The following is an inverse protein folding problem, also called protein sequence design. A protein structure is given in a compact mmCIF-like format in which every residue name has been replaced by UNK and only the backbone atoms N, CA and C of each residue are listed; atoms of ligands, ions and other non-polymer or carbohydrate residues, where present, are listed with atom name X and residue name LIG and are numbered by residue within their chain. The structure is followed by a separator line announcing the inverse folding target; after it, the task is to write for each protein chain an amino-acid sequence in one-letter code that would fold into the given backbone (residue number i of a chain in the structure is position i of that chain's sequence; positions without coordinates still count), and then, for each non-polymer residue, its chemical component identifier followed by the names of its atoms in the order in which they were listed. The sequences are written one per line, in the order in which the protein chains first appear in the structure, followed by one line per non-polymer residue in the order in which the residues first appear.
data_IF_948063830398
#
_entry.id   IF_948063830398
#
_cell.length_a   1.000
_cell.length_b   1.000
_cell.length_c   1.000
_cell.angle_alpha   90.00
_cell.angle_beta   90.00
_cell.angle_gamma   90.00
#
_symmetry.space_group_name_H-M   'P 1'
#
loop_
_entity.id
_entity.type
_entity.pdbx_description
1 polymer ?
#
# COMPACT_ATOMS: atom_id res chain seq x y z
N UNK A 1 -1.26 -7.34 -3.51
CA UNK A 1 -0.69 -9.09 -3.75
C UNK A 1 -1.89 -9.60 -3.99
N UNK A 2 -2.11 -9.39 -5.13
CA UNK A 2 -3.30 -11.03 -5.39
C UNK A 2 -4.74 -10.53 -5.19
N UNK A 3 -5.36 -9.73 -6.07
CA UNK A 3 -5.68 -10.56 -7.69
C UNK A 3 -6.30 -11.94 -7.84
N UNK A 4 -7.74 -11.92 -7.53
CA UNK A 4 -8.22 -12.64 -9.12
C UNK A 4 -10.11 -12.62 -8.89
N UNK A 5 -10.65 -12.39 -10.16
CA UNK A 5 -11.97 -12.73 -10.03
C UNK A 5 -12.25 -13.75 -10.60
N UNK A 6 -13.27 -14.58 -10.82
CA UNK A 6 -13.48 -15.25 -11.61
C UNK A 6 -15.40 -15.25 -12.01
N UNK A 7 -15.20 -15.67 -12.85
CA UNK A 7 -16.72 -15.32 -13.52
C UNK A 7 -16.86 -16.69 -14.28
N UNK A 8 -18.30 -17.20 -14.03
CA UNK A 8 -18.48 -18.88 -14.85
C UNK A 8 -19.51 -18.95 -15.69
N UNK A 9 -19.17 -19.01 -16.91
CA UNK A 9 -20.43 -19.37 -17.76
C UNK A 9 -20.56 -20.95 -17.78
N UNK A 10 -21.82 -21.23 -17.67
CA UNK A 10 -22.60 -22.57 -17.65
C UNK A 10 -22.61 -22.70 -19.72
N UNK A 11 -21.58 -23.50 -19.56
CA UNK A 11 -22.98 -24.23 -21.57
C UNK A 11 -22.51 -25.50 -21.44
N UNK A 12 -23.93 -25.60 -21.59
CA UNK A 12 -24.12 -26.90 -21.77
C UNK A 12 -24.20 -27.64 -22.97
N UNK A 13 -23.59 -28.67 -23.01
CA UNK A 13 -23.22 -29.42 -24.01
C UNK A 13 -24.58 -30.83 -24.33
N UNK A 14 -24.47 -31.19 -25.86
CA UNK A 14 -25.60 -31.44 -26.05
C UNK A 14 -26.07 -31.99 -27.59
N UNK A 15 -25.30 -33.00 -27.91
CA UNK A 15 -25.55 -33.83 -29.38
C UNK A 15 -26.46 -34.65 -29.51
N UNK A 16 -26.63 -34.88 -30.56
CA UNK A 16 -26.96 -36.83 -31.04
C UNK A 16 -27.90 -36.81 -32.26
N UNK A 17 -27.42 -37.39 -33.32
CA UNK A 17 -28.86 -38.32 -34.23
C UNK A 17 -28.79 -37.19 -35.46
N UNK A 18 -28.44 -37.45 -36.71
CA UNK A 18 -27.91 -38.73 -36.97
C UNK A 18 -29.16 -39.37 -38.06
N UNK A 19 -29.39 -39.39 -39.11
CA UNK A 19 -30.04 -40.28 -40.17
C UNK A 19 -31.05 -39.54 -41.27
N UNK A 20 -29.91 -39.86 -42.26
CA UNK A 20 -29.64 -41.07 -43.42
C UNK A 20 -30.93 -40.86 -44.44
N UNK A 21 -31.33 -40.75 -45.89
CA UNK A 21 -31.68 -41.20 -46.83
C UNK A 21 -33.19 -42.00 -46.89
N UNK A 22 -33.92 -41.80 -47.76
CA UNK A 22 -33.27 -42.16 -49.13
C UNK A 22 -35.04 -41.55 -50.00
N UNK A 23 -34.62 -40.90 -51.26
CA UNK A 23 -34.74 -41.18 -52.31
C UNK A 23 -35.20 -42.50 -52.87
N UNK A 24 -36.36 -42.81 -53.61
CA UNK A 24 -36.45 -43.64 -54.93
C UNK A 24 -37.23 -43.32 -55.50
N UNK A 25 -37.04 -43.01 -56.74
CA UNK A 25 -36.84 -42.86 -58.29
C UNK A 25 -36.74 -44.48 -58.78
N UNK A 26 -37.49 -44.79 -59.96
CA UNK A 26 -36.91 -45.66 -60.60
C UNK A 26 -37.48 -47.05 -60.73
N UNK A 27 -38.60 -47.70 -62.08
CA UNK A 27 -38.51 -47.17 -63.49
C UNK A 27 -39.38 -48.45 -64.01
N UNK A 28 -39.25 -48.15 -65.37
CA UNK A 28 -39.30 -49.33 -66.09
C UNK A 28 -40.39 -50.12 -66.64
N UNK A 29 -41.19 -50.01 -67.97
CA UNK A 29 -41.32 -50.98 -69.02
C UNK A 29 -42.39 -52.00 -68.72
N UNK A 30 -42.76 -51.99 -70.36
CA UNK A 30 -43.84 -53.15 -71.08
C UNK A 30 -45.19 -52.82 -71.00
N UNK A 31 -45.76 -52.49 -72.27
CA UNK A 31 -46.00 -53.54 -73.61
C UNK A 31 -47.52 -54.21 -73.61
N UNK A 32 -48.39 -53.84 -74.10
CA UNK A 32 -48.20 -54.01 -76.17
C UNK A 32 -50.36 -53.85 -76.38
N UNK A 33 -50.35 -53.49 -77.64
CA UNK A 33 -51.20 -54.10 -78.22
C UNK A 33 -52.79 -53.67 -78.21
N UNK A 34 -53.52 -53.09 -78.89
CA UNK A 34 -54.11 -53.38 -79.90
C UNK A 34 -54.21 -52.77 -81.30
N UNK A 35 -53.78 -52.90 -82.62
CA UNK A 35 -54.33 -52.36 -84.01
C UNK A 35 -55.73 -52.84 -84.51
N UNK A 36 -56.65 -52.29 -84.77
CA UNK A 36 -57.55 -52.21 -85.96
C UNK A 36 -57.74 -50.86 -86.68
N UNK A 37 -57.07 -50.77 -87.94
CA UNK A 37 -57.88 -49.27 -88.56
C UNK A 37 -58.92 -50.17 -89.82
N UNK A 38 -59.35 -49.77 -90.00
CA UNK A 38 -60.88 -49.58 -90.91
C UNK A 38 -62.32 -49.08 -90.25
N UNK A 39 -62.08 -47.56 -90.98
CA UNK A 39 -63.22 -47.17 -92.16
C UNK A 39 -64.55 -47.14 -91.65
N UNK A 40 -65.13 -46.01 -91.44
CA UNK A 40 -66.79 -46.26 -90.75
C UNK A 40 -67.41 -45.06 -90.57
N UNK A 41 -67.76 -43.63 -91.42
CA UNK A 41 -68.88 -43.17 -91.54
C UNK A 41 -69.40 -42.38 -90.13
N UNK A 42 -69.14 -40.95 -90.51
CA UNK A 42 -69.99 -39.86 -90.30
C UNK A 42 -71.57 -40.10 -89.67
N UNK A 43 -72.10 -39.98 -88.54
CA UNK A 43 -73.01 -39.31 -88.24
C UNK A 43 -73.84 -39.94 -86.99
N UNK A 44 -73.06 -39.16 -85.82
CA UNK A 44 -73.12 -38.97 -84.21
C UNK A 44 -72.42 -38.08 -83.41
N UNK A 45 -71.99 -37.21 -84.00
CA UNK A 45 -70.67 -36.15 -83.52
C UNK A 45 -71.81 -35.04 -82.13
N UNK A 46 -72.57 -34.81 -82.02
CA UNK A 46 -72.90 -33.11 -81.64
C UNK A 46 -73.56 -33.67 -80.27
N UNK A 47 -74.38 -35.25 -79.85
CA UNK A 47 -74.47 -35.20 -78.63
C UNK A 47 -73.28 -36.23 -77.91
N UNK A 48 -72.36 -36.15 -78.58
CA UNK A 48 -71.18 -37.01 -77.57
C UNK A 48 -70.11 -35.95 -77.29
N UNK A 49 -69.94 -35.13 -77.92
CA UNK A 49 -68.95 -33.45 -77.95
C UNK A 49 -69.67 -32.85 -76.64
N UNK A 50 -71.05 -32.82 -77.13
CA UNK A 50 -72.14 -32.26 -75.75
C UNK A 50 -71.89 -33.03 -74.42
N UNK A 51 -72.14 -34.51 -74.42
CA UNK A 51 -71.60 -35.62 -73.33
C UNK A 51 -70.22 -35.38 -72.83
N UNK A 52 -69.47 -35.46 -73.75
CA UNK A 52 -67.93 -34.90 -73.48
C UNK A 52 -67.41 -33.72 -72.47
N UNK A 53 -68.16 -32.98 -73.02
CA UNK A 53 -68.42 -30.87 -72.30
C UNK A 53 -69.15 -31.18 -70.77
N UNK A 54 -70.23 -31.89 -70.93
CA UNK A 54 -70.62 -31.70 -69.20
C UNK A 54 -69.75 -32.87 -68.53
N UNK A 55 -69.37 -34.06 -68.89
CA UNK A 55 -68.33 -34.25 -68.01
C UNK A 55 -67.28 -34.01 -68.19
N UNK A 56 -66.80 -33.35 -68.68
CA UNK A 56 -65.36 -32.16 -68.49
C UNK A 56 -65.92 -31.02 -67.25
N UNK A 57 -67.24 -30.75 -67.30
CA UNK A 57 -67.59 -29.51 -66.44
C UNK A 57 -68.18 -30.10 -65.44
N UNK A 58 -68.19 -31.18 -65.16
CA UNK A 58 -68.71 -32.08 -63.89
C UNK A 58 -67.59 -32.47 -63.12
N UNK A 59 -66.61 -33.04 -64.27
CA UNK A 59 -65.19 -33.13 -63.29
C UNK A 59 -64.00 -31.92 -63.16
N UNK A 60 -64.95 -30.79 -63.41
CA UNK A 60 -64.20 -29.06 -63.16
C UNK A 60 -64.63 -28.52 -61.67
N UNK A 61 -66.55 -28.55 -61.43
CA UNK A 61 -66.62 -28.43 -60.68
C UNK A 61 -66.62 -29.35 -59.48
N UNK A 62 -66.17 -31.02 -59.78
CA UNK A 62 -65.70 -31.61 -58.97
C UNK A 62 -64.42 -31.14 -58.23
N UNK A 63 -63.52 -30.77 -59.06
CA UNK A 63 -61.92 -30.39 -58.65
C UNK A 63 -62.14 -28.80 -57.82
N UNK A 64 -63.21 -27.85 -58.20
CA UNK A 64 -63.71 -26.92 -57.81
C UNK A 64 -63.51 -26.98 -56.14
N UNK A 65 -65.06 -28.13 -56.08
CA UNK A 65 -64.97 -28.46 -54.28
C UNK A 65 -64.21 -29.11 -53.89
N UNK A 66 -63.37 -29.87 -54.34
CA UNK A 66 -62.15 -30.39 -53.92
C UNK A 66 -60.84 -29.17 -53.39
N UNK A 67 -60.86 -28.62 -54.66
CA UNK A 67 -60.06 -27.35 -54.26
C UNK A 67 -60.49 -26.49 -52.89
N UNK A 68 -62.15 -26.56 -52.87
CA UNK A 68 -62.21 -24.98 -51.97
C UNK A 68 -62.60 -25.77 -50.46
N UNK A 69 -62.32 -27.45 -50.47
CA UNK A 69 -62.24 -28.20 -49.55
C UNK A 69 -61.05 -27.59 -48.81
N UNK A 70 -59.78 -27.97 -49.69
CA UNK A 70 -58.22 -28.13 -49.73
C UNK A 70 -58.36 -26.63 -48.90
N UNK A 71 -59.06 -25.41 -49.61
CA UNK A 71 -58.35 -24.42 -49.10
C UNK A 71 -59.27 -24.21 -47.59
N UNK A 72 -60.20 -24.45 -47.45
CA UNK A 72 -61.07 -24.20 -46.15
C UNK A 72 -60.05 -24.48 -44.83
N UNK A 73 -59.72 -26.53 -45.17
CA UNK A 73 -58.69 -26.92 -44.23
C UNK A 73 -56.92 -26.29 -44.31
N UNK A 74 -56.62 -25.68 -45.82
CA UNK A 74 -55.66 -24.39 -45.31
C UNK A 74 -55.50 -23.58 -44.07
N UNK A 75 -57.07 -22.96 -44.64
CA UNK A 75 -57.24 -21.60 -43.74
C UNK A 75 -57.65 -22.09 -42.02
N UNK A 76 -58.13 -23.11 -41.61
CA UNK A 76 -58.38 -23.90 -40.65
C UNK A 76 -57.02 -24.56 -39.96
N UNK A 77 -55.86 -24.69 -40.76
CA UNK A 77 -54.66 -24.84 -40.40
C UNK A 77 -53.69 -23.88 -40.17
N UNK A 78 -53.72 -22.84 -40.90
CA UNK A 78 -53.03 -21.67 -40.65
C UNK A 78 -53.86 -20.97 -39.31
N UNK A 79 -54.52 -20.31 -39.35
CA UNK A 79 -55.58 -20.05 -37.86
C UNK A 79 -54.78 -21.20 -36.34
N UNK A 80 -55.01 -22.39 -36.69
CA UNK A 80 -54.12 -22.83 -35.57
C UNK A 80 -53.12 -22.74 -35.14
N UNK A 81 -52.17 -22.40 -36.76
CA UNK A 81 -50.73 -22.15 -36.72
C UNK A 81 -50.23 -20.93 -36.11
N UNK A 82 -51.22 -19.78 -36.31
CA UNK A 82 -51.19 -18.88 -35.91
C UNK A 82 -50.93 -18.74 -34.20
N UNK A 83 -52.55 -19.57 -33.65
CA UNK A 83 -52.90 -19.57 -32.62
C UNK A 83 -51.71 -20.14 -31.62
N UNK A 84 -50.91 -21.50 -31.99
CA UNK A 84 -50.08 -22.05 -31.39
C UNK A 84 -48.44 -21.51 -31.80
N UNK A 85 -48.49 -20.54 -32.23
CA UNK A 85 -47.33 -19.68 -32.77
C UNK A 85 -47.75 -18.25 -31.99
N UNK A 86 -48.65 -18.15 -31.12
CA UNK A 86 -48.42 -16.79 -30.31
C UNK A 86 -47.34 -17.10 -29.55
N UNK A 87 -46.63 -15.68 -28.92
CA UNK A 87 -45.46 -16.05 -28.69
C UNK A 87 -46.16 -16.23 -26.92
N UNK A 88 -45.63 -17.03 -26.25
CA UNK A 88 -46.18 -17.76 -25.03
C UNK A 88 -45.95 -15.95 -24.08
N UNK A 89 -46.57 -15.62 -23.20
CA UNK A 89 -46.61 -14.42 -22.05
C UNK A 89 -45.31 -14.23 -22.13
N UNK A 90 -44.56 -13.33 -22.06
CA UNK A 90 -43.15 -13.11 -21.69
C UNK A 90 -42.96 -13.37 -20.43
N UNK A 91 -42.02 -14.89 -19.56
CA UNK A 91 -41.91 -15.23 -18.66
C UNK A 91 -41.31 -13.96 -17.61
N UNK A 92 -41.57 -13.92 -16.75
CA UNK A 92 -41.60 -12.69 -15.61
C UNK A 92 -40.59 -12.50 -15.42
N UNK A 93 -39.19 -12.24 -15.47
CA UNK A 93 -38.02 -12.25 -14.95
C UNK A 93 -37.90 -11.06 -13.45
N UNK A 94 -38.60 -10.47 -13.85
CA UNK A 94 -38.49 -9.01 -12.33
C UNK A 94 -38.23 -9.61 -11.51
N UNK A 95 -38.40 -10.54 -10.93
CA UNK A 95 -38.07 -11.11 -9.47
C UNK A 95 -36.69 -11.73 -9.42
N UNK A 96 -36.18 -11.78 -10.29
CA UNK A 96 -34.58 -12.32 -10.45
C UNK A 96 -33.87 -10.97 -10.06
N UNK A 97 -34.35 -10.15 -11.00
CA UNK A 97 -33.92 -8.42 -10.25
C UNK A 97 -33.76 -7.78 -9.36
N UNK A 98 -34.64 -7.86 -8.22
CA UNK A 98 -35.08 -7.77 -7.05
C UNK A 98 -33.20 -8.39 -6.23
N UNK A 99 -33.53 -9.64 -6.62
CA UNK A 99 -33.05 -10.78 -5.92
C UNK A 99 -31.55 -10.30 -5.98
N UNK A 100 -31.45 -9.72 -7.63
CA UNK A 100 -29.79 -9.50 -7.83
C UNK A 100 -29.69 -7.80 -7.29
N UNK A 101 -30.25 -6.71 -7.33
CA UNK A 101 -30.46 -5.65 -6.60
C UNK A 101 -29.98 -5.95 -5.32
N UNK A 102 -30.65 -6.70 -4.69
CA UNK A 102 -30.89 -7.14 -3.14
C UNK A 102 -28.90 -7.29 -2.69
N UNK A 103 -28.83 -8.55 -3.33
CA UNK A 103 -27.39 -8.64 -3.22
C UNK A 103 -26.39 -7.71 -3.57
N UNK A 104 -26.34 -6.93 -4.79
CA UNK A 104 -25.79 -6.08 -4.77
C UNK A 104 -25.53 -4.89 -3.99
N UNK A 105 -26.79 -4.50 -3.30
CA UNK A 105 -26.47 -3.71 -1.90
C UNK A 105 -26.18 -4.61 -0.80
N UNK A 106 -26.35 -5.84 -0.26
CA UNK A 106 -25.79 -6.44 0.10
C UNK A 106 -23.95 -6.47 0.28
N UNK A 107 -23.65 -6.74 -0.81
CA UNK A 107 -21.88 -7.16 -1.49
C UNK A 107 -21.35 -5.31 -0.84
N UNK A 108 -22.43 -3.82 -1.24
CA UNK A 108 -22.02 -2.88 -1.10
C UNK A 108 -22.03 -2.32 0.39
N UNK A 109 -23.23 -2.53 1.09
CA UNK A 109 -22.97 -2.63 2.63
C UNK A 109 -21.78 -3.07 3.05
N UNK A 110 -21.55 -4.66 2.83
CA UNK A 110 -20.27 -5.73 3.32
C UNK A 110 -19.06 -4.61 3.06
N UNK A 111 -18.94 -4.11 1.72
CA UNK A 111 -17.69 -3.07 1.17
C UNK A 111 -17.18 -2.62 2.37
N UNK A 112 -18.32 -1.43 2.28
CA UNK A 112 -18.42 -0.27 3.27
C UNK A 112 -18.00 -0.86 4.69
N UNK A 113 -19.16 -1.78 5.20
CA UNK A 113 -18.42 -2.25 7.04
C UNK A 113 -17.56 -2.96 7.10
N UNK A 114 -16.70 -3.56 5.71
CA UNK A 114 -15.05 -3.47 6.19
C UNK A 114 -14.25 -2.87 5.90
N UNK A 115 -14.90 -1.42 5.27
CA UNK A 115 -13.63 -0.33 5.05
C UNK A 115 -13.53 0.22 6.25
N UNK A 116 -15.10 0.79 6.76
CA UNK A 116 -15.03 1.22 8.10
C UNK A 116 -14.43 0.19 9.76
N UNK A 117 -14.29 -1.17 9.37
CA UNK A 117 -13.71 -2.01 10.33
C UNK A 117 -12.45 -1.95 9.80
N UNK A 118 -11.31 -1.73 8.69
CA UNK A 118 -10.49 -1.34 8.87
C UNK A 118 -10.00 0.06 9.25
N UNK A 119 -10.42 1.01 8.73
CA UNK A 119 -10.14 2.30 9.85
C UNK A 119 -10.15 2.61 10.98
N UNK A 120 -11.11 1.39 11.67
CA UNK A 120 -11.30 1.55 13.10
C UNK A 120 -9.51 0.54 13.71
N UNK A 121 -9.39 -0.83 13.05
CA UNK A 121 -8.53 -1.27 13.32
C UNK A 121 -6.91 0.01 12.95
N UNK A 122 -6.97 0.20 11.81
CA UNK A 122 -5.73 1.07 11.91
C UNK A 122 -5.70 2.42 13.00
N UNK A 123 -7.08 2.98 13.34
CA UNK A 123 -7.43 4.14 14.77
C UNK A 123 -6.78 3.33 16.02
N UNK A 124 -6.89 2.16 15.68
CA UNK A 124 -6.91 1.38 17.42
C UNK A 124 -5.25 1.18 17.45
N UNK A 125 -5.05 0.69 16.07
CA UNK A 125 -3.32 0.18 16.71
C UNK A 125 -2.43 1.84 16.57
N UNK A 126 -2.87 3.02 15.69
CA UNK A 126 -2.03 4.27 16.15
C UNK A 126 -2.01 4.72 17.81
N UNK A 127 -3.58 4.63 18.33
CA UNK A 127 -3.83 4.76 20.03
C UNK A 127 -2.97 4.01 20.46
N UNK A 128 -2.40 2.56 20.36
CA UNK A 128 -1.92 1.44 21.27
C UNK A 128 -0.49 1.48 20.75
N UNK A 129 0.00 2.44 19.85
CA UNK A 129 1.85 3.04 19.33
C UNK A 129 1.69 4.04 20.20
N UNK A 130 0.85 5.26 20.40
CA UNK A 130 0.76 6.37 20.70
C UNK A 130 0.86 6.00 22.66
N UNK A 131 -0.35 5.37 22.64
CA UNK A 131 -0.20 4.80 24.49
C UNK A 131 1.80 3.97 24.85
N UNK A 132 1.88 3.39 23.38
CA UNK A 132 3.21 2.88 23.75
C UNK A 132 4.42 3.87 23.55
N UNK A 133 4.72 4.48 23.25
CA UNK A 133 5.28 5.61 23.18
C UNK A 133 5.50 6.26 24.22
N UNK A 134 4.13 7.10 24.69
CA UNK A 134 3.72 7.19 26.28
C UNK A 134 4.64 6.72 27.43
N UNK A 135 4.18 4.65 27.62
CA UNK A 135 4.54 4.57 28.58
C UNK A 135 5.65 4.26 28.33
N UNK A 136 6.65 4.20 27.32
CA UNK A 136 8.01 4.16 27.31
C UNK A 136 9.27 5.29 27.80
N UNK A 137 8.23 6.76 27.27
CA UNK A 137 8.74 7.70 28.12
C UNK A 137 8.64 7.85 29.44
N UNK A 138 7.28 7.26 29.96
CA UNK A 138 6.94 7.23 31.48
C UNK A 138 8.12 6.61 32.56
N UNK A 139 8.51 5.35 31.69
CA UNK A 139 8.89 4.42 32.25
C UNK A 139 10.52 4.85 32.25
N UNK A 140 11.14 5.95 31.38
CA UNK A 140 12.32 6.40 31.47
C UNK A 140 12.40 7.31 32.63
N UNK A 141 11.06 8.14 32.48
CA UNK A 141 11.06 9.37 33.52
C UNK A 141 11.30 8.74 34.96
N UNK A 142 11.01 7.84 34.68
CA UNK A 142 10.35 6.74 36.34
C UNK A 142 12.21 6.79 36.58
N UNK A 143 12.56 5.96 35.81
CA UNK A 143 13.78 5.25 35.57
C UNK A 143 14.77 6.58 35.97
N UNK A 144 14.78 7.76 35.53
CA UNK A 144 15.86 8.80 36.15
C UNK A 144 15.21 9.04 37.53
N UNK A 145 13.76 9.22 38.36
CA UNK A 145 13.50 10.02 38.80
C UNK A 145 13.97 8.60 40.03
N UNK A 146 13.94 7.28 40.06
CA UNK A 146 14.52 6.46 40.81
C UNK A 146 16.01 6.47 40.83
N UNK A 147 16.48 6.51 39.88
CA UNK A 147 18.19 6.86 40.23
C UNK A 147 18.52 8.38 41.11
N UNK A 148 17.76 9.05 40.77
CA UNK A 148 17.55 10.49 41.38
C UNK A 148 17.73 10.17 43.42
N UNK A 149 16.43 9.73 43.47
CA UNK A 149 16.12 9.05 44.72
C UNK A 149 16.86 8.53 45.51
N UNK A 150 17.86 7.43 44.74
CA UNK A 150 18.59 6.57 44.74
C UNK A 150 20.52 7.04 45.07
N UNK A 151 20.26 8.23 44.57
CA UNK A 151 21.21 9.10 44.50
C UNK A 151 21.61 10.07 46.14
N UNK A 152 19.64 10.47 46.44
CA UNK A 152 19.63 11.12 47.49
C UNK A 152 19.97 10.34 48.40
N UNK A 153 19.30 9.38 48.82
CA UNK A 153 19.54 8.28 49.31
C UNK A 153 21.11 8.66 50.09
N UNK A 154 21.84 7.77 49.20
CA UNK A 154 23.00 8.43 49.85
C UNK A 154 24.06 9.06 50.09
N UNK A 155 23.75 10.43 49.74
CA UNK A 155 24.08 11.79 50.16
C UNK A 155 23.18 11.97 51.33
N UNK A 156 22.01 11.76 51.84
CA UNK A 156 21.78 11.71 53.06
C UNK A 156 22.41 10.72 54.37
N UNK A 157 22.70 9.67 53.76
CA UNK A 157 23.77 8.42 54.64
C UNK A 157 25.17 9.19 54.82
N UNK A 158 25.65 9.70 54.06
CA UNK A 158 26.86 10.24 54.12
C UNK A 158 27.07 11.57 54.93
N UNK A 159 25.73 12.72 54.88
CA UNK A 159 25.33 13.36 56.09
C UNK A 159 25.33 13.23 57.08
N UNK A 160 24.79 12.20 57.11
CA UNK A 160 24.37 11.30 58.98
C UNK A 160 25.81 11.04 58.99
N UNK A 161 26.61 10.24 58.80
CA UNK A 161 27.90 10.15 59.10
C UNK A 161 28.38 11.16 59.66
N UNK A 162 28.91 12.23 58.57
CA UNK A 162 29.43 13.48 58.94
C UNK A 162 29.13 13.89 59.89
N UNK A 163 27.81 13.88 60.06
CA UNK A 163 26.90 15.05 61.57
C UNK A 163 27.29 13.44 62.74
N UNK A 164 27.35 12.32 62.65
CA UNK A 164 27.85 11.66 63.81
C UNK A 164 29.57 11.68 64.04
N UNK A 165 30.11 12.06 62.87
CA UNK A 165 31.50 12.13 63.35
C UNK A 165 31.73 13.43 63.52
N UNK A 166 30.75 14.41 63.16
CA UNK A 166 30.94 16.31 64.27
C UNK A 166 30.41 16.11 65.47
N UNK A 167 29.11 14.53 65.92
CA UNK A 167 28.77 15.19 67.11
C UNK A 167 29.78 14.07 68.10
N UNK A 168 30.71 13.47 67.64
CA UNK A 168 31.87 12.90 68.46
C UNK A 168 32.57 14.10 68.65
N UNK A 169 33.90 14.75 67.37
CA UNK A 169 34.05 15.68 67.80
C UNK A 169 34.26 16.75 68.78
N UNK A 170 32.88 17.04 68.85
CA UNK A 170 31.89 17.93 69.35
C UNK A 170 32.34 17.65 71.28
N UNK A 171 31.84 16.09 71.50
CA UNK A 171 31.73 15.85 72.87
C UNK A 171 32.89 15.43 73.05
N UNK A 172 34.02 14.87 72.48
CA UNK A 172 35.50 15.08 72.54
C UNK A 172 35.70 16.30 73.40
N UNK A 173 35.76 17.28 72.72
CA UNK A 173 36.04 18.87 72.78
C UNK A 173 35.53 19.06 74.02
N UNK A 174 34.26 18.91 74.60
CA UNK A 174 33.52 18.87 76.03
C UNK A 174 34.35 18.25 77.33
N UNK A 175 34.70 17.45 76.99
CA UNK A 175 35.29 16.45 77.73
C UNK A 175 36.62 17.14 78.13
N UNK A 176 37.37 17.44 76.83
CA UNK A 176 38.60 18.06 76.81
C UNK A 176 38.88 19.29 77.77
N UNK A 177 37.51 20.60 77.30
CA UNK A 177 37.61 21.44 78.42
C UNK A 177 36.93 21.30 79.56
N UNK A 178 36.01 20.00 80.13
CA UNK A 178 35.89 19.90 81.46
C UNK A 178 37.06 19.62 82.00
N UNK A 179 38.10 18.65 80.96
CA UNK A 179 39.10 18.55 81.84
C UNK A 179 40.08 19.07 81.75
N UNK A 180 40.15 20.28 81.29
CA UNK A 180 41.53 21.02 81.45
C UNK A 180 40.88 22.49 82.63
N UNK A 181 39.27 22.82 82.64
CA UNK A 181 38.73 23.53 83.62
C UNK A 181 38.83 22.58 85.30
N UNK A 182 38.49 21.29 85.15
CA UNK A 182 39.23 20.83 86.32
C UNK A 182 40.25 20.68 86.85
N UNK A 183 41.09 20.65 85.76
CA UNK A 183 42.81 20.70 86.49
C UNK A 183 43.37 22.19 86.76
N UNK A 184 42.70 23.23 86.22
CA UNK A 184 43.18 24.53 86.52
C UNK A 184 42.28 25.10 87.78
N UNK A 185 41.10 24.42 87.96
CA UNK A 185 40.72 24.47 89.05
C UNK A 185 41.34 24.09 90.56
N UNK A 186 41.80 22.53 90.27
CA UNK A 186 42.91 21.99 91.24
C UNK A 186 44.04 22.87 91.28
N UNK A 187 44.89 23.37 90.28
CA UNK A 187 46.09 23.84 90.19
C UNK A 187 45.66 25.12 91.03
N UNK A 188 44.58 25.94 90.71
CA UNK A 188 44.05 27.46 91.45
C UNK A 188 43.65 27.45 93.04
N UNK A 189 43.60 26.02 93.40
CA UNK A 189 43.13 25.47 94.62
C UNK A 189 44.59 25.17 95.48
N UNK A 190 45.41 24.69 94.35
CA UNK A 190 46.93 23.97 94.85
C UNK A 190 47.41 25.45 95.15
N UNK A 191 47.63 26.51 94.55
CA UNK A 191 48.28 27.54 94.49
C UNK A 191 47.73 28.67 95.73
N UNK A 192 46.12 28.79 95.52
CA UNK A 192 45.32 28.85 96.80
C UNK A 192 46.33 28.45 98.18
N UNK A 193 45.78 27.39 98.39
CA UNK A 193 47.04 26.91 99.50
C UNK A 193 47.99 26.96 99.75
N UNK A 194 49.29 27.47 98.55
CA UNK A 194 50.40 28.00 98.55
C UNK A 194 50.18 29.15 99.24
N UNK A 195 49.53 30.00 98.51
CA UNK A 195 49.41 31.46 98.97
C UNK A 195 49.13 31.84 99.68
N UNK A 196 48.42 30.97 100.93
CA UNK A 196 47.96 31.03 102.17
C UNK A 196 48.81 31.61 103.18
N UNK A 197 49.98 31.75 102.48
CA UNK A 197 51.32 32.62 103.33
C UNK A 197 51.35 33.70 103.09
N UNK A 198 50.79 34.91 103.40
CA UNK A 198 51.23 36.49 103.57
C UNK A 198 52.29 36.38 104.49
N UNK A 199 53.77 36.22 103.94
CA UNK A 199 54.79 35.71 104.83
C UNK A 199 55.63 37.54 104.44
N UNK A 200 54.97 38.84 105.00
CA UNK A 200 56.00 39.85 105.37
C UNK A 200 57.32 39.56 105.54
N UNK A 201 58.60 38.92 105.36
CA UNK A 201 59.81 39.42 105.61
C UNK A 201 60.38 40.48 105.04
N UNK A 202 60.32 41.74 106.14
CA UNK A 202 61.26 42.22 106.32
C UNK A 202 62.53 41.91 106.51
N UNK A 203 63.80 41.89 105.58
CA UNK A 203 65.26 41.13 105.52
C UNK A 203 65.95 42.64 105.73
N UNK A 204 66.98 43.58 106.18
CA UNK A 204 67.37 44.29 106.19
C UNK A 204 68.75 44.43 105.41
N UNK A 205 69.34 45.31 105.03
CA UNK A 205 70.45 45.16 103.13
C UNK A 205 71.65 45.09 103.67
N UNK A 206 72.31 44.58 102.60
CA UNK A 206 73.93 44.65 102.93
C UNK A 206 74.03 45.48 101.34
N UNK A 207 75.56 46.18 101.36
CA UNK A 207 75.28 47.63 100.28
C UNK A 207 75.75 46.56 99.31
N UNK A 208 75.25 46.94 97.96
CA UNK A 208 75.50 47.90 97.13
C UNK A 208 76.30 46.86 95.98
N UNK A 209 75.60 45.76 95.41
CA UNK A 209 76.22 45.34 94.15
C UNK A 209 74.66 46.49 93.30
N UNK A 210 75.27 47.52 92.39
CA UNK A 210 74.41 48.52 91.65
C UNK A 210 73.44 47.65 90.76
N UNK A 211 72.20 47.19 91.69
CA UNK A 211 71.19 46.57 90.58
C UNK A 211 70.12 47.35 90.37
N UNK A 212 70.19 48.65 89.93
CA UNK A 212 70.17 49.42 89.47
C UNK A 212 70.40 48.97 87.69
N UNK A 213 71.96 48.84 87.44
CA UNK A 213 72.75 48.46 86.58
C UNK A 213 72.35 46.85 85.73
N UNK A 214 72.18 45.84 86.71
CA UNK A 214 71.75 44.60 86.72
C UNK A 214 70.18 44.66 85.92
N UNK A 215 69.69 45.02 86.76
CA UNK A 215 67.90 45.43 86.31
C UNK A 215 67.41 46.41 85.34
N UNK A 216 68.40 47.14 85.19
CA UNK A 216 68.64 48.02 83.66
C UNK A 216 69.29 46.81 82.39
N UNK A 217 70.39 46.05 82.80
CA UNK A 217 70.74 45.30 81.76
C UNK A 217 69.66 44.17 81.95
N UNK A 218 68.95 43.91 82.27
CA UNK A 218 68.26 42.51 82.32
C UNK A 218 67.17 42.96 81.56
N UNK A 219 66.74 44.65 81.63
CA UNK A 219 65.39 44.91 80.90
C UNK A 219 65.90 45.27 79.76
N UNK A 220 66.80 45.74 79.50
CA UNK A 220 67.78 45.29 77.85
C UNK A 220 67.60 44.19 77.59
N UNK A 221 67.39 43.50 78.04
CA UNK A 221 67.57 41.85 77.67
C UNK A 221 66.75 41.01 77.09
N UNK A 222 65.63 41.51 77.84
CA UNK A 222 64.30 41.29 77.69
C UNK A 222 63.72 42.34 76.66
N UNK A 223 63.79 43.51 76.77
CA UNK A 223 63.04 44.49 75.39
C UNK A 223 63.64 43.93 74.14
N UNK A 224 65.28 43.86 73.90
CA UNK A 224 65.75 43.29 72.82
C UNK A 224 65.18 42.11 72.37
N UNK A 225 64.74 40.95 73.28
CA UNK A 225 64.33 39.48 73.43
C UNK A 225 62.90 39.70 72.79
N UNK A 226 62.19 40.45 73.19
CA UNK A 226 60.66 41.05 73.20
C UNK A 226 60.71 41.18 71.76
N UNK A 227 61.43 42.55 71.20
CA UNK A 227 61.64 43.02 69.87
C UNK A 227 62.10 42.23 69.00
N UNK A 228 63.26 40.65 69.09
CA UNK A 228 63.13 40.09 68.20
C UNK A 228 61.90 39.44 67.88
N UNK A 229 61.53 38.89 69.08
CA UNK A 229 60.01 37.69 69.08
C UNK A 229 59.16 38.39 68.08
N UNK A 230 58.72 40.18 68.52
CA UNK A 230 58.46 40.63 67.66
C UNK A 230 57.95 40.89 66.50
N UNK A 231 59.52 40.84 65.85
CA UNK A 231 59.92 41.18 64.14
C UNK A 231 59.90 39.38 64.01
N UNK A 232 60.38 38.48 64.49
CA UNK A 232 60.11 37.40 64.19
C UNK A 232 58.74 36.43 63.72
N UNK A 233 57.96 36.85 64.85
CA UNK A 233 56.48 36.45 64.63
C UNK A 233 55.76 37.21 63.31
N UNK A 234 56.13 38.89 63.58
CA UNK A 234 55.40 39.81 62.12
C UNK A 234 56.37 39.17 60.91
N UNK A 235 57.45 38.96 60.44
CA UNK A 235 58.02 38.07 59.61
C UNK A 235 57.27 36.28 59.14
N UNK A 236 57.03 35.92 60.21
CA UNK A 236 56.24 34.71 60.10
C UNK A 236 54.94 34.86 59.62
N UNK A 237 54.32 35.47 60.29
CA UNK A 237 52.86 36.15 59.67
C UNK A 237 52.93 36.63 58.04
N UNK A 238 53.87 37.44 58.14
CA UNK A 238 53.97 37.98 56.46
C UNK A 238 54.74 36.82 55.71
N UNK A 239 55.18 36.26 55.85
CA UNK A 239 55.58 34.92 54.79
C UNK A 239 54.45 34.36 55.01
N UNK A 240 53.65 33.53 55.81
CA UNK A 240 52.15 32.59 55.69
C UNK A 240 51.20 33.64 54.89
N UNK A 241 51.29 34.60 55.18
CA UNK A 241 50.01 35.12 54.77
C UNK A 241 50.69 35.73 52.91
N UNK A 242 51.71 35.44 52.85
CA UNK A 242 52.06 35.77 51.42
C UNK A 242 52.32 34.08 50.81
N UNK A 243 52.21 33.57 51.50
CA UNK A 243 51.91 31.93 51.02
C UNK A 243 50.61 31.66 50.92
N UNK A 244 49.78 32.21 51.30
CA UNK A 244 48.13 32.11 51.39
C UNK A 244 47.99 32.55 50.43
N UNK A 245 47.99 34.03 49.73
CA UNK A 245 47.99 34.81 49.07
C UNK A 245 48.14 34.45 47.34
N UNK A 246 49.89 33.79 47.84
CA UNK A 246 49.99 32.74 46.19
C UNK A 246 48.53 31.80 46.11
N UNK A 247 48.94 31.05 47.32
CA UNK A 247 47.33 29.83 46.71
C UNK A 247 45.76 30.77 46.36
N UNK A 248 45.89 31.64 46.74
CA UNK A 248 44.48 31.98 46.33
C UNK A 248 44.38 32.67 45.66
N UNK A 249 45.37 33.47 44.58
CA UNK A 249 45.73 33.93 43.40
C UNK A 249 45.66 32.81 42.11
N UNK A 250 46.60 31.82 42.56
CA UNK A 250 46.15 30.84 41.94
C UNK A 250 45.26 29.72 41.76
N UNK A 251 44.42 29.47 42.52
CA UNK A 251 43.70 29.02 42.80
C UNK A 251 42.31 30.19 42.29
N UNK A 252 42.03 31.13 42.19
CA UNK A 252 41.39 31.88 41.64
C UNK A 252 41.80 31.52 40.40
N UNK A 253 42.85 31.65 39.34
CA UNK A 253 43.13 31.38 38.30
C UNK A 253 42.75 30.25 37.72
N UNK A 254 43.00 29.16 38.47
CA UNK A 254 42.48 27.51 37.81
C UNK A 254 40.85 27.79 37.89
N UNK A 255 40.19 28.50 39.00
CA UNK A 255 38.12 28.46 38.68
C UNK A 255 37.82 29.15 37.81
N UNK A 256 38.76 30.49 37.25
CA UNK A 256 38.69 31.44 36.15
C UNK A 256 38.83 30.52 34.89
N UNK A 257 40.08 29.79 34.49
CA UNK A 257 40.32 29.22 33.37
C UNK A 257 39.19 27.43 33.34
N UNK A 258 38.60 27.31 34.18
CA UNK A 258 37.51 26.14 34.26
C UNK A 258 36.16 26.29 33.82
N UNK A 259 36.03 28.08 34.56
CA UNK A 259 35.05 28.33 34.10
C UNK A 259 34.27 29.18 32.75
N UNK A 260 35.95 29.52 32.30
CA UNK A 260 36.17 30.01 30.46
C UNK A 260 35.88 28.26 29.54
N UNK A 261 36.42 27.49 29.98
CA UNK A 261 36.48 26.17 29.46
C UNK A 261 34.98 25.71 29.86
N UNK A 262 34.13 25.66 30.53
CA UNK A 262 32.75 25.20 30.35
C UNK A 262 31.69 26.15 29.94
N UNK A 263 32.18 27.18 29.98
CA UNK A 263 31.72 28.31 29.15
C UNK A 263 31.69 28.52 27.26
N UNK A 264 33.29 27.62 27.04
CA UNK A 264 33.23 27.65 25.87
C UNK A 264 32.38 26.10 25.16
N UNK A 265 32.69 25.30 26.44
CA UNK A 265 32.17 23.92 26.41
C UNK A 265 30.61 23.86 25.93
N UNK A 266 29.88 24.62 26.60
CA UNK A 266 28.69 25.15 26.50
C UNK A 266 28.48 25.92 25.32
N UNK A 267 28.87 26.53 24.55
CA UNK A 267 29.11 27.39 23.20
C UNK A 267 29.39 26.55 22.24
N UNK A 268 29.68 24.94 22.12
CA UNK A 268 30.04 24.42 21.62
C UNK A 268 29.13 23.44 21.58
N UNK A 269 28.55 22.94 22.45
CA UNK A 269 27.13 22.20 22.67
C UNK A 269 25.74 22.70 21.73
N UNK A 270 25.56 24.22 22.40
CA UNK A 270 24.42 24.88 21.79
C UNK A 270 24.77 24.79 20.00
N UNK A 271 25.96 24.79 19.41
CA UNK A 271 26.13 24.81 18.43
C UNK A 271 26.05 23.63 17.37
N UNK A 272 26.54 22.55 18.00
CA UNK A 272 26.22 21.27 17.87
C UNK A 272 24.78 21.09 17.89
N UNK A 273 24.13 21.41 18.54
CA UNK A 273 22.64 20.83 19.20
C UNK A 273 21.82 21.45 17.51
N UNK A 274 22.03 23.19 17.36
CA UNK A 274 21.50 23.77 16.32
C UNK A 274 21.89 22.75 15.41
N UNK A 275 23.08 22.77 14.78
CA UNK A 275 23.17 21.97 13.61
C UNK A 275 22.94 20.30 13.39
N UNK A 276 22.43 19.94 14.48
CA UNK A 276 21.81 18.29 14.86
C UNK A 276 20.39 19.47 14.54
N UNK A 277 19.48 19.93 15.02
CA UNK A 277 18.13 20.93 14.55
C UNK A 277 18.49 21.09 13.07
N UNK A 278 19.20 21.98 12.55
CA UNK A 278 19.08 21.98 11.25
C UNK A 278 19.30 20.91 10.43
N UNK A 279 20.21 19.88 10.45
CA UNK A 279 20.49 18.36 9.74
C UNK A 279 19.10 17.54 9.52
N UNK A 280 18.28 17.76 10.88
CA UNK A 280 17.08 17.06 11.35
C UNK A 280 15.81 17.74 10.71
N UNK A 281 16.05 19.12 10.30
CA UNK A 281 14.72 19.86 9.32
C UNK A 281 15.09 19.31 7.65
N UNK A 282 16.51 19.56 7.66
CA UNK A 282 16.79 19.10 6.24
C UNK A 282 16.85 17.52 5.72
N UNK A 283 16.67 16.73 6.42
CA UNK A 283 16.95 15.24 6.32
C UNK A 283 14.28 15.16 5.92
N UNK A 284 14.01 16.02 6.77
CA UNK A 284 12.76 16.11 6.55
C UNK A 284 11.92 16.62 5.44
N UNK A 285 12.97 17.72 5.04
CA UNK A 285 12.83 18.52 3.43
C UNK A 285 13.15 17.24 2.56
N UNK A 286 13.85 16.37 3.02
CA UNK A 286 14.49 16.00 1.70
C UNK A 286 13.12 14.96 1.47
N UNK A 287 12.85 13.85 2.80
CA UNK A 287 12.00 12.91 3.08
C UNK A 287 10.59 13.54 2.30
N UNK A 288 9.84 14.77 2.24
CA UNK A 288 9.06 15.22 2.16
C UNK A 288 8.99 15.49 0.55
N UNK A 289 10.22 16.03 -0.22
CA UNK A 289 10.15 16.09 -1.59
C UNK A 289 10.38 15.09 -2.30
N UNK A 290 11.19 13.93 -1.64
CA UNK A 290 11.23 12.72 -2.28
C UNK A 290 9.89 11.83 -2.15
N UNK A 291 8.56 11.74 -1.15
CA UNK A 291 7.65 11.63 -1.48
C UNK A 291 6.54 11.95 -2.20
N UNK A 292 6.40 13.45 -2.01
CA UNK A 292 6.47 14.38 -3.25
C UNK A 292 6.52 14.08 -4.69
N UNK A 293 7.29 13.71 -4.64
CA UNK A 293 7.88 13.24 -6.29
C UNK A 293 7.38 11.74 -6.42
N UNK A 294 7.74 10.66 -5.59
CA UNK A 294 7.44 9.68 -6.25
C UNK A 294 5.84 9.43 -5.78
N UNK A 295 4.72 9.79 -5.21
CA UNK A 295 3.78 10.29 -5.80
C UNK A 295 2.93 10.83 -6.87
N UNK A 296 3.86 11.92 -7.55
CA UNK A 296 4.03 12.46 -8.69
C UNK A 296 3.72 11.05 -9.58
N UNK A 297 5.05 10.71 -9.24
CA UNK A 297 5.13 9.59 -10.71
C UNK A 297 4.43 8.60 -10.62
N UNK A 298 3.60 7.88 -9.39
CA UNK A 298 2.74 6.82 -9.11
C UNK A 298 1.23 7.42 -9.91
N UNK A 299 1.04 8.57 -10.11
CA UNK A 299 0.00 8.99 -10.46
C UNK A 299 0.05 9.24 -11.92
N UNK A 300 1.51 9.18 -12.63
CA UNK A 300 1.92 9.28 -13.87
C UNK A 300 1.63 8.27 -14.54
N UNK A 301 2.22 7.31 -13.66
CA UNK A 301 2.18 5.80 -14.24
C UNK A 301 0.53 5.20 -14.28
N UNK A 302 -0.29 5.39 -13.02
CA UNK A 302 -1.43 4.88 -13.35
C UNK A 302 -2.08 5.75 -14.03
N UNK A 303 -1.99 7.06 -14.68
CA UNK A 303 -2.75 7.64 -15.82
C UNK A 303 -2.29 6.80 -16.77
N UNK A 304 -1.36 6.46 -17.28
CA UNK A 304 -0.52 5.64 -18.54
C UNK A 304 -1.01 4.43 -18.26
N UNK A 305 -1.05 3.87 -17.82
CA UNK A 305 -1.57 2.38 -17.46
C UNK A 305 -3.29 2.16 -17.58
N UNK A 306 -3.71 3.42 -17.32
CA UNK A 306 -5.62 3.57 -17.64
C UNK A 306 -5.54 4.09 -19.09
N UNK A 307 -4.53 4.54 -19.76
CA UNK A 307 -4.54 4.70 -21.19
C UNK A 307 -4.26 3.12 -21.71
N UNK A 308 -3.45 2.55 -21.58
CA UNK A 308 -3.07 1.26 -22.09
C UNK A 308 -3.91 0.73 -22.18
N UNK A 309 -4.84 0.55 -20.73
CA UNK A 309 -5.98 -0.33 -20.66
C UNK A 309 -7.05 0.42 -21.51
N UNK A 310 -7.59 1.15 -21.63
CA UNK A 310 -8.36 2.14 -22.67
C UNK A 310 -8.33 1.48 -24.42
N UNK A 311 -7.00 1.32 -24.36
CA UNK A 311 -6.11 0.93 -26.17
C UNK A 311 -7.12 -0.16 -26.05
N UNK A 312 -6.10 -0.93 -25.04
CA UNK A 312 -6.45 -2.55 -24.61
C UNK A 312 -7.78 -3.01 -25.39
N UNK A 313 -8.66 -2.25 -24.57
CA UNK A 313 -10.35 -2.18 -24.91
C UNK A 313 -10.66 -1.81 -25.87
N UNK A 314 -10.37 -1.02 -26.66
CA UNK A 314 -10.50 -0.40 -27.85
C UNK A 314 -10.44 -1.42 -29.12
N UNK A 315 -9.15 -1.96 -28.88
CA UNK A 315 -8.41 -2.94 -29.59
C UNK A 315 -9.07 -4.50 -29.76
N UNK A 316 -9.63 -4.83 -28.17
CA UNK A 316 -10.47 -5.90 -28.38
C UNK A 316 -11.57 -5.67 -29.04
N UNK A 317 -12.17 -4.69 -28.70
CA UNK A 317 -14.01 -4.31 -29.40
C UNK A 317 -13.48 -4.39 -31.28
N UNK A 318 -12.57 -3.92 -31.70
CA UNK A 318 -11.91 -3.96 -32.77
C UNK A 318 -11.92 -5.10 -33.51
N UNK A 319 -11.69 -6.19 -33.32
CA UNK A 319 -11.05 -7.05 -33.57
C UNK A 319 -12.64 -8.12 -33.40
N UNK A 320 -12.90 -8.24 -32.07
CA UNK A 320 -14.70 -8.80 -31.80
C UNK A 320 -15.69 -8.25 -33.26
N UNK A 321 -15.35 -7.23 -33.63
CA UNK A 321 -16.25 -6.36 -34.69
C UNK A 321 -15.93 -7.30 -36.08
N UNK A 322 -14.72 -7.16 -36.22
CA UNK A 322 -13.83 -7.41 -36.96
C UNK A 322 -14.08 -9.07 -37.42
N UNK A 323 -13.88 -10.26 -35.83
CA UNK A 323 -14.49 -11.44 -36.33
C UNK A 323 -16.36 -11.41 -36.81
N UNK A 324 -16.86 -10.91 -36.23
CA UNK A 324 -18.37 -10.38 -36.77
C UNK A 324 -18.58 -9.79 -37.89
N UNK A 325 -17.95 -9.15 -38.66
CA UNK A 325 -18.08 -8.81 -40.11
C UNK A 325 -17.77 -9.97 -40.91
N UNK A 326 -16.40 -10.49 -40.46
CA UNK A 326 -16.11 -11.64 -41.62
C UNK A 326 -17.54 -13.02 -41.24
N UNK A 327 -17.58 -13.39 -39.97
CA UNK A 327 -18.70 -14.28 -39.96
C UNK A 327 -20.12 -13.82 -41.09
N UNK A 328 -20.85 -12.81 -40.64
CA UNK A 328 -21.66 -11.71 -41.82
C UNK A 328 -20.63 -12.45 -43.30
N UNK A 329 -19.98 -12.00 -43.53
CA UNK A 329 -19.23 -11.97 -45.01
C UNK A 329 -19.38 -13.35 -45.67
N UNK A 330 -19.13 -14.35 -44.67
CA UNK A 330 -19.32 -15.86 -44.68
C UNK A 330 -20.24 -16.43 -45.02
N UNK A 331 -21.17 -15.83 -44.32
CA UNK A 331 -22.83 -16.30 -44.47
C UNK A 331 -23.38 -15.62 -45.84
N UNK A 332 -23.20 -14.02 -46.19
CA UNK A 332 -23.43 -13.59 -47.47
C UNK A 332 -22.61 -14.41 -48.35
N UNK A 333 -21.93 -15.03 -48.76
CA UNK A 333 -21.18 -15.44 -49.62
C UNK A 333 -21.81 -16.88 -49.51
N UNK A 334 -21.97 -17.66 -48.76
CA UNK A 334 -22.49 -18.97 -49.14
C UNK A 334 -24.29 -18.25 -49.79
N UNK A 335 -24.97 -17.18 -49.15
CA UNK A 335 -25.96 -17.41 -49.86
C UNK A 335 -26.00 -16.73 -51.38
N UNK A 336 -24.79 -16.01 -51.81
CA UNK A 336 -24.67 -15.21 -52.82
C UNK A 336 -24.61 -16.65 -53.98
N UNK A 337 -23.55 -17.57 -53.59
CA UNK A 337 -23.19 -18.63 -54.66
C UNK A 337 -24.36 -19.84 -54.14
N UNK A 338 -25.45 -19.86 -53.34
CA UNK A 338 -26.74 -20.65 -53.38
C UNK A 338 -27.50 -20.32 -54.73
N UNK A 339 -27.59 -18.50 -54.80
CA UNK A 339 -28.75 -17.83 -55.42
C UNK A 339 -27.95 -17.67 -57.20
N UNK A 340 -26.44 -17.80 -57.00
CA UNK A 340 -25.89 -18.20 -58.19
C UNK A 340 -26.04 -19.55 -58.76
N UNK A 341 -26.18 -20.46 -58.11
CA UNK A 341 -26.62 -22.10 -58.89
C UNK A 341 -28.17 -22.35 -59.00
N UNK A 342 -28.92 -21.29 -58.31
CA UNK A 342 -30.38 -20.90 -58.74
C UNK A 342 -30.52 -20.14 -59.94
N UNK A 343 -29.93 -19.80 -60.20
CA UNK A 343 -30.07 -18.58 -61.30
C UNK A 343 -29.31 -19.66 -62.26
N UNK A 344 -28.08 -19.94 -62.63
CA UNK A 344 -27.72 -21.14 -63.63
C UNK A 344 -28.63 -21.96 -63.95
N UNK A 345 -29.34 -23.04 -62.72
CA UNK A 345 -30.24 -23.96 -63.06
C UNK A 345 -31.34 -22.88 -63.83
N UNK A 346 -31.97 -22.02 -63.31
CA UNK A 346 -33.01 -21.16 -64.05
C UNK A 346 -32.57 -20.74 -65.59
N UNK A 347 -31.50 -20.57 -65.71
CA UNK A 347 -30.98 -20.16 -67.08
C UNK A 347 -30.89 -21.68 -67.88
N UNK A 348 -30.54 -22.88 -67.42
CA UNK A 348 -30.37 -24.33 -68.11
C UNK A 348 -31.96 -24.23 -68.13
N UNK A 349 -32.88 -24.03 -67.51
CA UNK A 349 -34.44 -24.60 -67.73
C UNK A 349 -34.76 -23.80 -68.44
N UNK A 350 -34.75 -22.29 -68.45
CA UNK A 350 -35.26 -21.39 -69.93
C UNK A 350 -34.36 -21.18 -71.34
N UNK A 351 -33.02 -21.92 -71.12
CA UNK A 351 -32.05 -22.14 -72.53
C UNK A 351 -32.69 -23.75 -73.32
N UNK A 352 -33.77 -24.52 -72.42
CA UNK A 352 -34.30 -25.34 -72.84
C UNK A 352 -33.10 -26.76 -73.10
N UNK A 353 -33.73 -27.90 -72.56
CA UNK A 353 -32.71 -29.05 -72.26
C UNK A 353 -31.65 -29.19 -73.77
N UNK A 354 -30.92 -29.00 -74.23
CA UNK A 354 -30.26 -29.53 -75.57
C UNK A 354 -28.76 -30.15 -74.31
N UNK A 355 -28.96 -31.71 -74.77
CA UNK A 355 -28.21 -32.31 -74.35
C UNK A 355 -27.33 -32.36 -75.10
N UNK A 356 -26.34 -31.72 -75.12
CA UNK A 356 -24.82 -32.04 -76.23
C UNK A 356 -23.87 -31.40 -75.07
N UNK A 357 -22.88 -32.31 -73.88
CA UNK A 357 -21.69 -32.72 -74.30
C UNK A 357 -20.80 -31.41 -74.48
N UNK A 358 -20.43 -30.89 -73.37
CA UNK A 358 -19.03 -30.22 -73.71
C UNK A 358 -18.43 -30.65 -72.10
N UNK A 359 -17.77 -31.10 -72.12
CA UNK A 359 -16.76 -31.55 -71.25
C UNK A 359 -15.73 -30.28 -71.35
N UNK A 360 -15.46 -29.66 -70.72
CA UNK A 360 -14.81 -28.27 -70.41
C UNK A 360 -14.85 -28.02 -69.37
N UNK A 361 -14.19 -29.05 -68.83
CA UNK A 361 -12.86 -28.33 -67.65
C UNK A 361 -12.06 -27.48 -68.15
N UNK A 362 -12.63 -26.20 -67.68
CA UNK A 362 -12.31 -24.87 -67.66
C UNK A 362 -11.65 -24.28 -66.06
N UNK A 363 -11.13 -25.34 -65.61
CA UNK A 363 -10.01 -25.11 -64.48
C UNK A 363 -10.19 -23.34 -64.59
N UNK A 364 -10.89 -22.47 -64.21
CA UNK A 364 -10.65 -21.35 -63.72
C UNK A 364 -8.96 -21.07 -62.77
N UNK A 365 -8.39 -19.78 -63.21
CA UNK A 365 -6.87 -19.94 -62.59
C UNK A 365 -6.98 -20.20 -60.93
N UNK A 366 -6.48 -21.11 -60.71
CA UNK A 366 -5.93 -20.79 -59.11
C UNK A 366 -5.46 -19.96 -58.94
N UNK A 367 -5.94 -18.99 -58.61
CA UNK A 367 -5.53 -17.66 -58.41
C UNK A 367 -4.78 -17.94 -56.75
N UNK A 368 -3.60 -18.23 -56.63
CA UNK A 368 -2.71 -18.76 -55.54
C UNK A 368 -2.60 -17.44 -54.83
N UNK A 369 -3.64 -16.82 -53.67
CA UNK A 369 -3.12 -15.61 -53.41
C UNK A 369 -1.89 -15.45 -51.94
N UNK A 370 -1.20 -15.25 -52.82
CA UNK A 370 0.18 -15.06 -51.68
C UNK A 370 0.02 -14.46 -50.87
N UNK A 371 0.14 -14.20 -49.77
CA UNK A 371 -0.21 -13.27 -48.69
C UNK A 371 1.37 -12.87 -47.94
N UNK A 372 1.39 -11.79 -48.27
CA UNK A 372 2.77 -10.95 -48.10
C UNK A 372 2.31 -10.24 -46.39
N UNK A 373 3.16 -10.87 -46.01
CA UNK A 373 3.11 -9.77 -44.45
C UNK A 373 4.55 -9.32 -44.26
N UNK A 374 4.56 -7.88 -44.15
CA UNK A 374 5.61 -6.69 -44.45
C UNK A 374 5.02 -6.81 -42.60
N UNK A 375 6.42 -7.24 -41.67
CA UNK A 375 6.51 -6.73 -39.90
C UNK A 375 7.62 -5.69 -40.11
N UNK A 376 7.56 -3.85 -39.95
CA UNK A 376 7.93 -2.95 -40.10
C UNK A 376 8.13 -2.44 -38.32
N UNK A 377 9.11 -2.73 -37.89
CA UNK A 377 10.21 -1.85 -36.79
C UNK A 377 10.23 -0.41 -36.73
N UNK A 378 9.46 0.12 -35.92
CA UNK A 378 9.48 1.72 -36.24
C UNK A 378 9.75 2.40 -34.48
N UNK A 379 10.73 3.04 -34.26
CA UNK A 379 10.88 4.03 -33.12
C UNK A 379 10.76 5.00 -33.73
N UNK A 380 9.77 6.44 -33.21
CA UNK A 380 9.35 7.67 -33.35
C UNK A 380 9.36 8.17 -34.94
N UNK A 381 8.91 7.10 -35.44
CA UNK A 381 8.28 7.32 -36.93
C UNK A 381 9.57 7.22 -38.47
N UNK A 382 10.40 6.64 -37.91
CA UNK A 382 11.93 6.22 -38.76
C UNK A 382 11.79 4.76 -38.58
N UNK A 383 11.92 3.84 -39.81
CA UNK A 383 11.80 2.80 -40.12
C UNK A 383 12.80 2.07 -40.19
N UNK A 384 13.30 1.40 -39.10
CA UNK A 384 14.71 0.59 -38.80
C UNK A 384 15.02 -0.68 -39.32
N UNK A 385 13.58 -1.40 -39.55
CA UNK A 385 13.69 -2.99 -40.00
C UNK A 385 12.36 -3.08 -40.76
N UNK A 386 13.04 -3.78 -41.83
CA UNK A 386 11.87 -4.32 -43.01
C UNK A 386 12.17 -5.27 -43.33
N UNK A 387 10.98 -6.80 -42.46
CA UNK A 387 11.57 -7.86 -42.80
C UNK A 387 10.45 -8.55 -43.38
N UNK A 388 10.37 -9.32 -45.10
CA UNK A 388 9.08 -9.63 -45.97
C UNK A 388 9.08 -11.20 -45.60
N UNK A 389 8.32 -11.59 -45.25
CA UNK A 389 8.05 -13.28 -45.12
C UNK A 389 6.63 -13.83 -46.41
N UNK A 390 7.13 -14.85 -46.62
CA UNK A 390 6.39 -14.77 -48.05
C UNK A 390 6.31 -16.48 -47.59
N UNK A 391 4.53 -17.06 -47.16
CA UNK A 391 4.23 -17.92 -46.84
C UNK A 391 3.69 -18.51 -47.90
N UNK A 392 4.25 -19.41 -48.54
CA UNK A 392 3.13 -20.09 -50.34
C UNK A 392 2.04 -21.08 -49.54
N UNK A 393 0.89 -20.88 -49.17
CA UNK A 393 0.21 -22.50 -48.84
C UNK A 393 -0.55 -23.12 -50.23
N UNK A 394 0.36 -23.96 -50.32
CA UNK A 394 0.07 -24.87 -51.89
C UNK A 394 -1.63 -24.86 -51.59
#
# INVERSE_FOLDING_TARGET
MVSSGTGGGYGFDGGIGGGYFSSYGGAGYGGASYSFGGDGLLAGGEKQTMQNLNDRLASYLEKVRSLEKQNTELEIKIRDWYQKQMPSPSTDYTHYYKIIEDLRNKILTATTTNASIILQIDNAKLAADDFRTKYENELALRMSVDADINGLRRVLDELTLTRSDLEIQIESLKEELAYLKKNHEEEMNALRGHVGGQVNVEMDAAPGIDLTKILSEMRDQYETLAEKNRKDVEEWYFKKTEELNKEVASSGQLIQSSKTEITDLKRTLQGLEIELQTQLSMKAALEGSLAETEGRYCVQLSQIQDLISNVEAQLAELRSDMERQSHEYKVLMDVKSRLEQEISTYRRLLEGEDVHLSQSFKEGPQTTRRIRTVVEDSINGKVISSQEYQKSNF
#
